data_IF_849589769630
#
_entry.id   IF_849589769630
#
_cell.length_a   1.000
_cell.length_b   1.000
_cell.length_c   1.000
_cell.angle_alpha   90.00
_cell.angle_beta   90.00
_cell.angle_gamma   90.00
#
_symmetry.space_group_name_H-M   'P 1'
#
loop_
_entity.id
_entity.type
_entity.pdbx_description
1 polymer ?
#
# COMPACT_ATOMS: atom_id res chain seq x y z
N UNK A 1 27.59 -47.93 -12.53
CA UNK A 1 26.10 -49.03 -12.72
C UNK A 1 24.90 -48.13 -11.82
N UNK A 2 25.15 -46.51 -12.18
CA UNK A 2 23.55 -46.44 -13.06
C UNK A 2 22.56 -47.01 -12.33
N UNK A 3 21.67 -45.89 -11.93
CA UNK A 3 19.95 -45.98 -12.03
C UNK A 3 19.29 -45.29 -11.10
N UNK A 4 19.22 -44.01 -10.80
CA UNK A 4 18.82 -42.55 -11.80
C UNK A 4 17.02 -43.33 -11.22
N UNK A 5 16.59 -42.30 -10.14
CA UNK A 5 15.32 -41.92 -10.42
C UNK A 5 14.91 -40.85 -11.07
N UNK A 6 13.52 -41.16 -11.57
CA UNK A 6 12.65 -40.18 -12.30
C UNK A 6 12.01 -39.35 -11.74
N UNK A 7 13.12 -38.04 -11.46
CA UNK A 7 12.30 -36.85 -11.41
C UNK A 7 10.87 -36.36 -12.44
N UNK A 8 9.97 -36.71 -12.05
CA UNK A 8 8.89 -35.99 -13.38
C UNK A 8 7.85 -34.88 -12.37
N UNK A 9 8.54 -34.31 -11.82
CA UNK A 9 7.45 -32.98 -11.58
C UNK A 9 7.35 -32.39 -13.11
N UNK A 10 5.97 -32.73 -13.89
CA UNK A 10 5.71 -31.82 -14.71
C UNK A 10 4.12 -30.51 -13.95
N UNK A 11 4.64 -29.48 -13.61
CA UNK A 11 3.33 -28.65 -13.38
C UNK A 11 3.33 -27.73 -14.87
N UNK A 12 2.04 -27.96 -15.65
CA UNK A 12 1.57 -27.95 -17.23
C UNK A 12 1.35 -26.14 -16.31
N UNK A 13 2.27 -25.38 -16.74
CA UNK A 13 2.09 -23.85 -16.90
C UNK A 13 1.38 -23.84 -18.57
N UNK A 14 -0.04 -23.49 -17.35
CA UNK A 14 -1.54 -22.98 -18.05
C UNK A 14 -1.30 -22.07 -18.83
N UNK A 15 -0.37 -21.93 -20.13
CA UNK A 15 -0.32 -20.48 -21.20
C UNK A 15 -0.85 -19.37 -21.22
N UNK A 16 -1.18 -18.78 -20.60
CA UNK A 16 -2.77 -17.42 -20.25
C UNK A 16 -2.42 -16.96 -21.61
N UNK A 17 -1.67 -16.99 -22.44
CA UNK A 17 -1.90 -16.27 -23.81
C UNK A 17 -3.04 -17.28 -24.74
N UNK A 18 -2.81 -18.74 -24.72
CA UNK A 18 -3.51 -19.46 -25.63
C UNK A 18 -5.13 -19.11 -25.58
N UNK A 19 -5.45 -18.86 -26.76
CA UNK A 19 -6.76 -19.07 -27.59
C UNK A 19 -7.11 -19.80 -27.02
N UNK A 20 -8.43 -20.39 -26.58
CA UNK A 20 -9.54 -21.48 -26.21
C UNK A 20 -10.08 -22.03 -27.78
N UNK A 21 -10.45 -20.93 -29.00
CA UNK A 21 -11.34 -21.14 -30.31
C UNK A 21 -10.18 -21.55 -30.96
N UNK A 22 -9.21 -21.37 -30.46
CA UNK A 22 -8.16 -21.56 -31.66
C UNK A 22 -6.60 -22.19 -30.71
N UNK A 23 -5.88 -22.98 -31.81
CA UNK A 23 -4.77 -23.25 -30.96
C UNK A 23 -3.67 -22.23 -31.15
N UNK A 24 -4.08 -21.00 -31.39
CA UNK A 24 -3.04 -19.61 -31.71
C UNK A 24 -2.95 -19.29 -29.93
N UNK A 25 -1.13 -19.55 -30.20
CA UNK A 25 -0.56 -18.75 -28.44
C UNK A 25 -0.56 -17.17 -28.65
N UNK A 26 -0.23 -16.33 -28.07
CA UNK A 26 -0.77 -15.12 -28.01
C UNK A 26 0.29 -14.79 -26.70
N UNK A 27 0.82 -13.71 -26.89
CA UNK A 27 1.90 -12.88 -25.96
C UNK A 27 1.39 -12.95 -24.99
N UNK A 28 0.14 -11.98 -24.65
CA UNK A 28 -0.72 -11.67 -23.20
C UNK A 28 -2.04 -12.18 -23.41
N UNK A 29 -2.84 -12.46 -22.17
CA UNK A 29 -4.23 -12.37 -22.07
C UNK A 29 -5.26 -10.73 -23.20
N UNK A 30 -4.41 -9.90 -23.04
CA UNK A 30 -5.30 -8.96 -23.97
C UNK A 30 -5.10 -8.97 -25.45
N UNK A 31 -4.11 -9.76 -25.63
CA UNK A 31 -3.55 -9.78 -27.24
C UNK A 31 -4.65 -10.88 -27.20
N UNK A 32 -4.60 -12.00 -26.78
CA UNK A 32 -5.41 -12.96 -26.72
C UNK A 32 -7.05 -12.97 -27.09
N UNK A 33 -7.06 -12.14 -26.02
CA UNK A 33 -9.00 -11.18 -25.68
C UNK A 33 -9.23 -10.55 -27.23
N UNK A 34 -8.45 -9.33 -27.76
CA UNK A 34 -8.44 -9.11 -29.58
C UNK A 34 -8.65 -10.01 -30.42
N UNK A 35 -7.57 -10.97 -29.84
CA UNK A 35 -7.74 -12.12 -30.97
C UNK A 35 -9.32 -12.44 -31.48
N UNK A 36 -9.55 -13.35 -30.42
CA UNK A 36 -10.70 -13.76 -29.72
C UNK A 36 -12.20 -12.82 -30.46
N UNK A 37 -11.98 -11.44 -30.27
CA UNK A 37 -13.21 -10.28 -30.81
C UNK A 37 -12.73 -9.97 -32.27
N UNK A 38 -11.85 -10.20 -32.95
CA UNK A 38 -11.53 -10.16 -34.05
C UNK A 38 -11.55 -11.17 -35.13
N UNK A 39 -11.58 -12.39 -34.72
CA UNK A 39 -11.05 -13.46 -35.46
C UNK A 39 -12.59 -14.48 -35.11
N UNK A 40 -12.41 -14.35 -33.91
CA UNK A 40 -13.89 -14.98 -33.72
C UNK A 40 -15.22 -14.68 -33.53
N UNK A 41 -15.43 -13.24 -33.71
CA UNK A 41 -16.43 -12.29 -33.42
C UNK A 41 -16.91 -12.46 -31.92
N UNK A 42 -16.15 -13.09 -31.12
CA UNK A 42 -16.47 -12.93 -29.41
C UNK A 42 -16.48 -11.76 -28.81
N UNK A 43 -16.87 -11.54 -27.75
CA UNK A 43 -16.90 -10.14 -27.38
C UNK A 43 -16.31 -11.02 -26.18
N UNK A 44 -14.71 -11.12 -26.29
CA UNK A 44 -14.18 -11.89 -24.45
C UNK A 44 -13.74 -10.33 -23.53
N UNK A 45 -14.60 -9.13 -23.70
CA UNK A 45 -14.32 -7.98 -23.18
C UNK A 45 -14.93 -8.25 -21.58
N UNK A 46 -14.30 -9.13 -20.79
CA UNK A 46 -14.76 -8.90 -18.96
C UNK A 46 -14.58 -7.47 -19.01
N UNK A 47 -16.12 -6.80 -19.01
CA UNK A 47 -16.59 -5.51 -18.65
C UNK A 47 -15.73 -5.57 -16.86
N UNK A 48 -14.66 -4.48 -17.43
CA UNK A 48 -13.99 -4.22 -15.52
C UNK A 48 -15.47 -3.87 -14.92
N UNK A 49 -15.80 -4.30 -14.31
CA UNK A 49 -16.87 -4.19 -13.22
C UNK A 49 -15.88 -2.66 -12.43
N UNK A 50 -16.51 -1.23 -13.03
CA UNK A 50 -16.10 -0.32 -12.08
C UNK A 50 -16.49 -0.31 -10.72
N UNK A 51 -15.65 -0.83 -9.76
CA UNK A 51 -15.98 -0.75 -8.45
C UNK A 51 -16.01 1.08 -7.74
N UNK A 52 -17.29 1.84 -8.36
CA UNK A 52 -17.37 2.84 -7.69
C UNK A 52 -18.85 3.05 -7.12
N UNK A 53 -18.97 2.56 -6.18
CA UNK A 53 -20.51 2.27 -5.37
C UNK A 53 -20.19 3.58 -4.31
N UNK A 54 -21.39 4.49 -4.16
CA UNK A 54 -22.12 5.05 -2.97
C UNK A 54 -21.94 4.65 -1.59
N UNK A 55 -20.85 5.07 -0.73
CA UNK A 55 -20.97 5.00 0.11
C UNK A 55 -21.16 5.06 1.53
N UNK A 56 -22.50 5.68 1.26
CA UNK A 56 -23.76 5.67 1.75
C UNK A 56 -25.77 5.02 1.88
N UNK A 57 -25.24 4.39 0.46
CA UNK A 57 -26.24 3.62 -0.30
C UNK A 57 -26.07 2.55 0.84
N UNK A 58 -27.63 1.75 0.74
CA UNK A 58 -27.64 0.36 1.55
C UNK A 58 -27.59 -0.87 0.08
N UNK A 59 -27.89 -0.24 -0.86
CA UNK A 59 -27.83 -0.64 -2.29
C UNK A 59 -26.57 -0.50 -3.15
N UNK A 60 -25.81 -1.68 -3.53
CA UNK A 60 -24.80 -1.10 -4.36
C UNK A 60 -25.14 -0.62 -6.09
N UNK A 61 -25.24 1.01 -5.65
CA UNK A 61 -25.34 1.83 -6.90
C UNK A 61 -24.00 1.83 -7.36
N UNK A 62 -23.66 1.76 -8.20
CA UNK A 62 -22.55 1.35 -9.30
C UNK A 62 -22.63 2.96 -10.25
N UNK A 63 -21.22 3.67 -9.97
CA UNK A 63 -21.04 4.70 -11.10
C UNK A 63 -20.23 4.96 -11.99
N UNK A 64 -20.23 5.16 -12.99
CA UNK A 64 -19.05 5.42 -14.16
C UNK A 64 -18.05 6.53 -13.78
N UNK A 65 -18.61 7.69 -12.59
CA UNK A 65 -16.96 8.71 -12.85
C UNK A 65 -17.43 9.36 -11.38
N UNK A 66 -16.55 10.02 -10.64
CA UNK A 66 -16.53 10.90 -9.67
C UNK A 66 -17.80 11.42 -10.23
N UNK A 67 -18.14 12.33 -11.08
CA UNK A 67 -19.20 13.50 -11.24
C UNK A 67 -20.66 12.86 -10.81
N UNK A 68 -20.80 11.58 -12.11
CA UNK A 68 -22.06 11.03 -11.44
C UNK A 68 -21.97 10.80 -9.84
N UNK A 69 -21.20 9.99 -9.15
CA UNK A 69 -21.45 9.59 -7.82
C UNK A 69 -21.32 11.11 -7.38
N UNK A 70 -20.51 12.26 -6.87
CA UNK A 70 -21.29 13.25 -6.55
C UNK A 70 -21.94 13.75 -6.64
N UNK A 71 -22.65 14.01 -8.06
CA UNK A 71 -24.10 14.46 -8.31
C UNK A 71 -25.36 13.55 -7.58
N UNK A 72 -25.49 11.86 -7.39
CA UNK A 72 -25.72 11.38 -6.24
C UNK A 72 -25.48 11.52 -5.32
N UNK A 73 -24.74 12.18 -4.67
CA UNK A 73 -24.55 12.24 -3.02
C UNK A 73 -25.52 13.47 -2.91
N UNK A 74 -25.35 14.81 -3.70
CA UNK A 74 -26.22 15.79 -3.24
C UNK A 74 -27.74 15.51 -3.40
N UNK A 75 -28.02 14.99 -4.65
CA UNK A 75 -29.44 14.54 -5.04
C UNK A 75 -29.80 13.31 -3.92
N UNK A 76 -29.31 12.30 -3.66
CA UNK A 76 -29.86 11.43 -2.74
C UNK A 76 -29.57 11.24 -1.39
N UNK A 77 -28.77 11.81 -1.09
CA UNK A 77 -27.78 12.18 0.44
C UNK A 77 -28.16 13.36 0.91
N UNK A 78 -28.02 14.12 0.12
CA UNK A 78 -28.23 15.92 0.57
C UNK A 78 -26.82 16.38 1.33
N UNK A 79 -25.83 15.72 0.41
CA UNK A 79 -24.24 16.38 1.21
C UNK A 79 -23.88 17.52 0.41
N UNK A 80 -23.33 18.18 0.74
CA UNK A 80 -23.00 19.36 0.06
C UNK A 80 -21.79 19.25 -0.20
N UNK A 81 -21.60 19.18 -1.47
CA UNK A 81 -19.91 18.90 -1.93
C UNK A 81 -19.66 20.44 -2.34
N UNK A 82 -18.31 20.52 -1.61
CA UNK A 82 -17.33 21.20 -1.94
C UNK A 82 -16.27 21.36 -2.92
N UNK A 83 -16.22 22.35 -3.73
CA UNK A 83 -15.00 22.16 -5.00
C UNK A 83 -13.52 23.55 -4.58
N UNK A 84 -12.87 23.35 -4.54
CA UNK A 84 -11.99 24.29 -3.91
C UNK A 84 -11.45 24.12 -5.55
N UNK A 85 -10.84 25.57 -6.09
CA UNK A 85 -9.82 25.74 -7.48
C UNK A 85 -8.44 26.26 -6.71
N UNK A 86 -7.28 25.99 -7.06
CA UNK A 86 -6.17 26.50 -7.15
C UNK A 86 -5.06 27.15 -8.46
N UNK A 87 -4.46 27.97 -8.32
CA UNK A 87 -3.53 27.93 -9.44
C UNK A 87 -2.31 28.18 -8.46
N UNK A 88 -1.04 27.90 -8.55
CA UNK A 88 0.18 27.82 -8.14
C UNK A 88 1.18 28.36 -9.24
N UNK A 89 2.18 29.24 -8.86
CA UNK A 89 2.83 30.17 -9.85
C UNK A 89 3.96 29.02 -9.98
N UNK A 90 4.49 28.55 -8.92
CA UNK A 90 5.60 27.19 -8.40
C UNK A 90 5.19 26.09 -7.75
N UNK A 91 5.89 24.99 -8.37
CA UNK A 91 5.50 23.80 -7.79
C UNK A 91 5.85 23.62 -6.09
N UNK A 92 6.86 24.66 -5.77
CA UNK A 92 7.09 24.83 -4.41
C UNK A 92 5.75 25.09 -3.57
N UNK A 93 5.39 25.83 -3.95
CA UNK A 93 3.85 26.62 -3.37
C UNK A 93 3.06 25.79 -3.36
N UNK A 94 2.46 25.05 -4.06
CA UNK A 94 2.23 23.79 -4.68
C UNK A 94 2.33 22.83 -3.23
N UNK A 95 3.63 22.34 -3.38
CA UNK A 95 4.09 21.14 -2.31
C UNK A 95 3.95 21.53 -1.18
N UNK A 96 4.00 22.90 -0.60
CA UNK A 96 3.80 23.34 0.69
C UNK A 96 2.34 23.48 1.01
N UNK A 97 1.48 23.76 -0.12
CA UNK A 97 -0.17 23.74 0.19
C UNK A 97 0.03 21.91 0.43
N UNK A 98 0.44 21.45 -0.38
CA UNK A 98 -0.52 19.90 -0.69
C UNK A 98 -0.14 19.62 0.97
N UNK A 99 1.02 19.61 1.57
CA UNK A 99 1.93 19.17 2.70
C UNK A 99 0.36 19.49 4.26
N UNK A 100 0.20 20.94 3.97
CA UNK A 100 -0.78 21.58 5.07
C UNK A 100 -2.20 20.75 4.82
N UNK A 101 -2.67 20.39 3.57
CA UNK A 101 -3.46 19.79 3.31
C UNK A 101 -3.21 18.21 3.96
N UNK A 102 -2.58 17.74 4.25
CA UNK A 102 -1.95 16.23 4.99
C UNK A 102 -2.21 15.43 3.58
N UNK A 103 -2.63 15.73 2.02
CA UNK A 103 -2.58 15.14 1.19
C UNK A 103 -1.50 13.50 1.23
N UNK A 104 -0.42 13.59 1.36
CA UNK A 104 0.41 12.94 0.88
C UNK A 104 0.45 11.26 2.30
N UNK A 105 -0.60 12.06 3.00
CA UNK A 105 -0.55 10.86 4.42
C UNK A 105 -2.32 10.61 4.38
N UNK A 106 -3.19 11.53 3.40
CA UNK A 106 -4.79 11.01 3.83
C UNK A 106 -4.96 10.54 2.38
N UNK A 107 -4.51 10.52 1.13
CA UNK A 107 -4.73 10.43 -0.21
C UNK A 107 -3.86 9.43 -0.92
N UNK A 108 -4.35 8.96 -1.90
CA UNK A 108 -3.48 8.21 -2.74
C UNK A 108 -3.38 8.34 -3.92
N UNK A 109 -2.00 8.43 -4.83
CA UNK A 109 -2.23 8.57 -6.26
C UNK A 109 -3.16 7.31 -6.82
N UNK A 110 -4.18 7.50 -7.85
CA UNK A 110 -5.57 6.60 -8.75
C UNK A 110 -4.31 6.34 -9.53
N UNK A 111 -4.25 7.92 -10.57
CA UNK A 111 -3.76 7.37 -11.88
C UNK A 111 -3.08 8.82 -12.61
N UNK A 112 -2.13 8.90 -13.10
CA UNK A 112 -1.08 9.64 -13.82
C UNK A 112 -1.46 9.48 -15.30
N UNK A 113 -1.71 10.76 -15.55
CA UNK A 113 -2.07 10.84 -16.90
C UNK A 113 -1.16 11.99 -18.22
N UNK A 114 0.15 11.41 -18.92
CA UNK A 114 0.75 12.78 -19.19
C UNK A 114 -0.12 12.99 -20.91
N UNK A 115 -0.14 14.11 -21.50
CA UNK A 115 -0.62 14.36 -22.12
C UNK A 115 0.05 15.89 -23.18
N UNK A 116 0.14 15.90 -24.16
CA UNK A 116 0.71 17.08 -25.27
C UNK A 116 1.56 18.10 -23.63
N UNK A 117 3.20 17.13 -23.61
CA UNK A 117 3.59 17.58 -22.46
C UNK A 117 2.92 17.99 -20.92
N UNK A 118 1.98 18.21 -20.71
CA UNK A 118 1.00 18.14 -18.99
C UNK A 118 1.12 16.80 -18.67
N UNK A 119 1.51 16.91 -17.18
CA UNK A 119 1.41 15.54 -15.95
C UNK A 119 0.06 15.82 -15.69
N UNK A 120 -1.21 15.24 -15.59
CA UNK A 120 -2.78 15.17 -14.58
C UNK A 120 -1.94 14.57 -13.93
N UNK A 121 -2.16 14.59 -12.17
CA UNK A 121 -2.11 13.47 -11.37
C UNK A 121 -3.12 13.15 -10.53
N UNK A 122 -4.25 12.51 -10.66
CA UNK A 122 -5.12 11.95 -9.73
C UNK A 122 -5.35 11.76 -8.34
N UNK A 123 -5.36 12.39 -7.05
CA UNK A 123 -5.54 11.96 -5.83
C UNK A 123 -6.78 11.38 -5.60
N UNK A 124 -7.43 10.18 -4.76
CA UNK A 124 -8.19 9.54 -4.71
C UNK A 124 -8.39 9.25 -2.66
N UNK A 125 -9.00 9.61 -2.49
CA UNK A 125 -9.06 9.40 -0.16
C UNK A 125 -8.50 8.03 -0.02
N UNK A 126 -7.49 7.64 0.81
CA UNK A 126 -7.11 6.21 0.69
C UNK A 126 -8.15 5.67 1.29
N UNK A 127 -9.22 5.60 2.16
CA UNK A 127 -10.48 5.27 2.52
C UNK A 127 -11.22 4.92 1.36
N UNK A 128 -10.84 5.45 0.22
CA UNK A 128 -11.74 4.64 -0.97
C UNK A 128 -11.66 3.23 -1.51
N UNK A 129 -12.42 2.31 -1.78
CA UNK A 129 -12.47 0.83 -2.30
C UNK A 129 -12.48 0.70 -4.22
N UNK A 130 -11.74 1.53 -4.37
CA UNK A 130 -12.03 1.89 -5.93
C UNK A 130 -11.96 0.25 -6.93
N UNK A 131 -11.14 -0.33 -6.10
CA UNK A 131 -10.86 -2.11 -6.26
C UNK A 131 -11.76 -3.28 -6.61
N UNK A 132 -13.17 -2.53 -5.28
CA UNK A 132 -13.89 -3.82 -4.74
C UNK A 132 -12.93 -4.67 -4.09
N UNK A 133 -12.28 -4.72 -3.26
CA UNK A 133 -11.50 -5.74 -3.28
C UNK A 133 -12.08 -6.51 -2.11
N UNK A 134 -12.61 -8.11 -2.35
CA UNK A 134 -13.01 -8.76 -0.94
C UNK A 134 -11.69 -9.30 -0.61
N UNK A 135 -11.55 -9.81 0.38
CA UNK A 135 -10.58 -10.40 1.24
C UNK A 135 -10.47 -12.23 0.48
N UNK A 136 -9.42 -12.94 0.01
CA UNK A 136 -9.44 -14.28 0.23
C UNK A 136 -8.92 -14.51 1.41
N UNK A 137 -8.89 -14.31 2.15
CA UNK A 137 -8.22 -15.00 3.73
C UNK A 137 -9.56 -15.31 4.28
N UNK A 138 -9.21 -16.51 5.21
CA UNK A 138 -10.29 -17.42 6.56
C UNK A 138 -11.12 -16.28 7.05
N UNK A 139 -11.96 -16.30 7.50
CA UNK A 139 -12.59 -14.58 8.88
C UNK A 139 -11.57 -14.64 9.91
N UNK A 140 -11.53 -13.83 9.97
CA UNK A 140 -10.60 -12.80 10.68
C UNK A 140 -11.87 -11.74 11.88
N UNK A 141 -10.84 -12.47 13.59
CA UNK A 141 -12.06 -11.53 14.38
C UNK A 141 -11.75 -10.14 13.50
N UNK A 142 -12.69 -9.06 13.78
CA UNK A 142 -13.09 -7.75 13.66
C UNK A 142 -11.71 -6.94 14.24
N UNK A 143 -11.27 -6.18 13.70
CA UNK A 143 -10.03 -5.03 14.62
C UNK A 143 -11.14 -4.12 15.74
N UNK A 144 -10.98 -3.56 16.83
CA UNK A 144 -11.82 -3.05 17.00
C UNK A 144 -11.61 -1.81 16.60
N UNK A 145 -11.17 -1.33 15.91
CA UNK A 145 -11.40 -0.19 14.98
C UNK A 145 -11.69 -0.08 13.44
N UNK A 146 -12.51 -1.72 13.01
CA UNK A 146 -12.91 -2.30 11.57
C UNK A 146 -12.04 -1.75 11.03
N UNK A 147 -12.63 -1.81 9.58
CA UNK A 147 -11.31 -1.70 7.80
C UNK A 147 -11.17 -0.11 8.07
N UNK A 148 -10.12 0.19 7.40
CA UNK A 148 -9.44 1.18 7.10
C UNK A 148 -10.70 1.23 5.44
N UNK A 149 -10.55 0.70 4.83
CA UNK A 149 -10.87 0.60 3.52
C UNK A 149 -12.72 0.68 4.03
N UNK A 150 -13.34 2.18 3.52
CA UNK A 150 -14.87 1.86 3.09
C UNK A 150 -15.62 0.96 2.33
N UNK A 151 -16.55 0.45 2.35
CA UNK A 151 -17.85 0.08 1.49
C UNK A 151 -17.78 0.64 0.31
N UNK A 152 -17.30 1.19 -0.34
CA UNK A 152 -17.56 2.55 -1.89
C UNK A 152 -16.15 3.42 -2.43
N UNK A 153 -16.34 4.22 -2.52
CA UNK A 153 -15.61 5.71 -2.75
C UNK A 153 -16.22 6.83 -2.71
N UNK A 154 -15.03 7.39 -1.68
CA UNK A 154 -15.13 8.46 -0.94
C UNK A 154 -15.33 9.59 -2.36
N UNK A 155 -16.15 10.51 -2.18
CA UNK A 155 -16.23 11.61 -3.36
C UNK A 155 -15.15 12.38 -2.96
N UNK A 156 -14.69 12.95 -1.99
CA UNK A 156 -13.30 13.47 -1.68
C UNK A 156 -11.98 13.09 -2.80
N UNK A 157 -11.39 13.95 -3.51
CA UNK A 157 -10.79 13.44 -4.80
C UNK A 157 -9.85 15.16 -5.14
N UNK A 158 -8.38 14.79 -5.54
CA UNK A 158 -7.62 16.11 -5.84
C UNK A 158 -7.27 15.70 -7.21
N UNK A 159 -7.37 16.75 -8.06
CA UNK A 159 -6.96 16.59 -9.93
C UNK A 159 -5.89 17.62 -9.55
N UNK A 160 -4.52 17.22 -9.92
CA UNK A 160 -3.35 18.06 -10.05
C UNK A 160 -2.79 18.35 -11.64
N UNK A 161 -3.22 19.16 -11.98
CA UNK A 161 -2.67 19.54 -13.52
C UNK A 161 -1.02 20.11 -13.69
N UNK A 162 0.37 19.76 -13.93
CA UNK A 162 1.24 20.39 -13.92
C UNK A 162 1.89 20.81 -15.59
N UNK A 163 1.48 21.64 -15.99
CA UNK A 163 2.44 22.35 -17.38
C UNK A 163 3.56 22.68 -16.94
N UNK A 164 4.24 22.96 -18.54
CA UNK A 164 5.77 22.80 -19.08
C UNK A 164 6.41 24.09 -17.95
N UNK A 165 5.63 24.81 -17.69
CA UNK A 165 6.02 26.68 -17.56
C UNK A 165 6.37 26.00 -15.74
N UNK A 166 6.03 25.07 -15.22
CA UNK A 166 6.06 24.74 -13.19
C UNK A 166 4.67 25.70 -13.11
N UNK A 167 3.97 25.81 -13.73
CA UNK A 167 2.50 26.18 -13.14
C UNK A 167 1.61 25.12 -12.93
N UNK A 168 1.07 24.80 -12.04
CA UNK A 168 0.35 23.67 -11.17
C UNK A 168 -1.25 24.36 -10.83
N UNK A 169 -1.76 23.80 -11.28
CA UNK A 169 -3.56 24.04 -11.82
C UNK A 169 -4.37 22.88 -11.15
N UNK A 170 -4.89 22.79 -9.92
CA UNK A 170 -5.67 22.32 -8.98
C UNK A 170 -7.03 22.18 -8.35
N UNK A 171 -7.92 20.83 -8.74
CA UNK A 171 -9.24 21.28 -8.78
C UNK A 171 -9.35 19.84 -7.01
N UNK A 172 -10.19 20.68 -6.02
CA UNK A 172 -9.71 19.93 -4.93
C UNK A 172 -11.46 19.40 -4.25
N UNK A 173 -12.16 18.30 -4.48
CA UNK A 173 -13.28 17.92 -3.71
C UNK A 173 -13.00 17.71 -2.43
N UNK A 174 -13.31 18.41 -1.17
CA UNK A 174 -13.03 18.68 -0.06
C UNK A 174 -13.72 17.64 0.84
N UNK A 175 -14.94 17.56 0.29
CA UNK A 175 -15.85 16.95 1.17
C UNK A 175 -15.71 15.51 1.19
N UNK A 176 -15.81 14.79 2.59
CA UNK A 176 -15.78 13.30 2.54
C UNK A 176 -17.06 12.98 2.55
N UNK A 177 -17.48 11.38 2.39
CA UNK A 177 -18.64 11.03 2.18
C UNK A 177 -18.34 9.52 3.14
N UNK A 178 -19.13 8.63 3.78
CA UNK A 178 -19.20 7.45 4.21
C UNK A 178 -17.97 6.89 4.64
N UNK A 179 -17.34 7.98 5.99
CA UNK A 179 -16.16 7.38 6.99
C UNK A 179 -16.25 9.43 7.39
N UNK A 180 -15.57 9.11 8.88
CA UNK A 180 -15.12 10.09 9.10
C UNK A 180 -13.40 10.11 8.83
N UNK A 181 -12.59 11.24 9.31
CA UNK A 181 -11.31 11.54 9.06
C UNK A 181 -11.12 10.75 10.45
N UNK A 182 -9.81 9.93 10.43
CA UNK A 182 -9.11 9.72 11.67
C UNK A 182 -7.71 9.42 11.57
N UNK A 183 -7.17 9.70 12.31
CA UNK A 183 -5.17 9.86 12.22
C UNK A 183 -5.02 7.82 12.04
N UNK A 184 -5.75 6.80 12.74
CA UNK A 184 -5.12 6.16 12.30
C UNK A 184 -5.54 5.30 11.19
N UNK A 185 -5.80 5.99 10.43
CA UNK A 185 -5.94 5.84 8.90
C UNK A 185 -5.25 6.77 7.54
N UNK A 186 -4.36 7.28 8.42
CA UNK A 186 -3.38 8.16 7.76
C UNK A 186 -2.15 7.40 7.83
N UNK A 187 -1.45 7.40 6.40
CA UNK A 187 -0.08 7.26 6.40
C UNK A 187 1.07 7.94 7.15
N UNK A 188 2.07 7.31 7.18
CA UNK A 188 3.44 7.89 7.72
C UNK A 188 3.41 8.88 6.57
N UNK A 189 4.01 10.14 6.59
CA UNK A 189 4.62 11.01 5.48
C UNK A 189 5.97 10.12 4.70
N UNK A 190 6.53 10.54 3.66
CA UNK A 190 7.78 10.04 3.40
C UNK A 190 8.83 10.39 4.56
N UNK A 191 8.93 11.94 4.65
CA UNK A 191 9.90 12.17 5.58
C UNK A 191 9.99 11.45 6.99
N UNK A 192 8.62 11.32 7.68
CA UNK A 192 8.52 10.53 8.95
C UNK A 192 9.09 8.86 8.59
N UNK A 193 8.61 8.34 7.64
CA UNK A 193 8.80 6.98 7.04
C UNK A 193 10.66 6.76 7.08
N UNK A 194 11.29 7.80 6.32
CA UNK A 194 12.86 7.74 6.41
C UNK A 194 13.60 7.89 7.94
N UNK A 195 13.06 9.17 8.57
CA UNK A 195 13.27 9.00 10.23
C UNK A 195 13.19 7.64 10.92
N UNK A 196 12.23 6.83 10.49
CA UNK A 196 11.95 6.01 11.68
C UNK A 196 12.63 4.80 10.51
N UNK A 197 13.10 4.68 9.97
CA UNK A 197 13.58 3.65 9.06
C UNK A 197 15.21 4.20 9.10
N UNK A 198 15.72 5.14 9.50
CA UNK A 198 17.08 5.39 9.64
C UNK A 198 17.57 4.95 10.98
N UNK A 199 16.50 5.13 12.25
CA UNK A 199 16.37 4.78 13.22
C UNK A 199 16.40 3.07 13.58
N UNK A 200 15.89 2.95 12.90
CA UNK A 200 15.49 1.12 12.41
C UNK A 200 16.92 0.29 12.02
N UNK A 201 17.21 0.73 11.27
CA UNK A 201 18.93 0.43 10.63
C UNK A 201 19.68 0.89 11.36
N UNK A 202 19.83 1.77 12.67
CA UNK A 202 20.67 2.21 13.10
C UNK A 202 20.63 1.13 14.69
N UNK A 203 19.96 0.57 14.20
CA UNK A 203 19.89 -0.60 15.48
C UNK A 203 18.64 -0.19 16.68
N UNK A 204 17.88 1.20 16.56
CA UNK A 204 17.56 1.45 17.84
C UNK A 204 16.32 0.72 18.07
N UNK A 205 15.95 0.15 19.25
CA UNK A 205 14.73 -1.02 19.60
C UNK A 205 13.48 -0.37 19.11
N UNK A 206 12.81 -1.15 19.04
CA UNK A 206 11.19 -0.69 18.56
C UNK A 206 10.29 -0.01 20.00
N UNK A 207 10.85 -0.55 21.28
CA UNK A 207 10.27 -0.14 22.64
C UNK A 207 10.66 1.37 22.45
N UNK A 208 12.25 2.03 21.96
CA UNK A 208 12.36 3.29 22.15
C UNK A 208 12.02 4.21 21.21
N UNK A 209 11.77 3.37 19.66
CA UNK A 209 11.32 4.38 18.51
C UNK A 209 9.74 5.03 18.94
N UNK A 210 9.21 3.85 19.76
CA UNK A 210 7.74 4.06 20.05
C UNK A 210 7.30 5.34 21.40
N UNK A 211 8.47 4.75 22.37
CA UNK A 211 8.21 6.05 23.40
C UNK A 211 8.88 7.38 23.24
N UNK A 212 9.94 7.03 22.28
CA UNK A 212 10.24 8.82 21.30
C UNK A 212 8.93 9.46 20.66
N UNK A 213 8.29 8.55 19.72
CA UNK A 213 6.98 9.12 19.02
C UNK A 213 6.11 9.63 19.58
N UNK A 214 6.04 8.72 20.88
CA UNK A 214 5.00 9.36 21.59
C UNK A 214 5.25 10.54 22.14
N UNK A 215 6.50 11.47 22.55
CA UNK A 215 7.35 12.33 23.47
C UNK A 215 6.96 13.84 22.20
N UNK A 216 6.50 13.70 21.34
CA UNK A 216 6.49 14.92 20.58
C UNK A 216 6.12 15.90 21.36
N UNK A 217 7.04 17.10 21.10
CA UNK A 217 6.23 18.58 22.22
C UNK A 217 4.84 19.15 22.05
N UNK A 218 4.36 18.18 20.78
CA UNK A 218 3.11 19.16 20.08
C UNK A 218 1.94 18.18 20.72
N UNK A 219 1.07 19.47 21.35
CA UNK A 219 -0.14 19.03 21.90
C UNK A 219 -1.11 18.59 21.30
N UNK A 220 -1.27 18.47 19.95
CA UNK A 220 -1.94 17.73 19.00
C UNK A 220 -1.41 16.87 18.63
N UNK A 221 -2.17 15.27 18.74
CA UNK A 221 -2.01 14.20 18.27
C UNK A 221 -1.70 14.21 17.17
N UNK A 222 -0.58 13.56 16.73
CA UNK A 222 -1.11 13.12 15.09
C UNK A 222 -0.37 11.23 15.04
N UNK A 223 -0.21 11.58 13.54
CA UNK A 223 0.09 9.93 13.12
C UNK A 223 1.09 8.97 13.74
N UNK A 224 2.17 10.25 13.86
CA UNK A 224 3.50 9.25 14.36
C UNK A 224 3.14 9.09 15.74
N UNK A 225 2.94 9.82 17.00
CA UNK A 225 2.00 9.36 17.93
C UNK A 225 1.45 8.51 17.91
N UNK A 226 0.72 7.73 17.50
CA UNK A 226 0.17 6.38 17.04
C UNK A 226 0.79 5.57 16.37
N UNK A 227 2.34 5.37 16.73
CA UNK A 227 3.13 4.35 15.72
C UNK A 227 2.82 2.92 16.76
N UNK A 228 2.49 2.06 15.73
CA UNK A 228 2.34 0.39 16.86
C UNK A 228 3.63 -0.10 16.14
N UNK A 229 4.20 -1.03 16.87
CA UNK A 229 5.19 -2.33 16.63
C UNK A 229 5.12 -3.00 15.32
N UNK A 230 3.54 -3.19 14.80
CA UNK A 230 2.87 -3.61 13.59
C UNK A 230 3.93 -2.57 12.58
N UNK A 231 3.61 -1.28 12.59
CA UNK A 231 4.26 -0.31 11.69
C UNK A 231 5.57 -0.18 11.48
N UNK A 232 6.24 -0.65 12.65
CA UNK A 232 7.58 -0.68 12.40
C UNK A 232 8.04 -1.91 11.92
N UNK A 233 7.47 -3.58 12.53
CA UNK A 233 7.42 -3.98 11.96
C UNK A 233 7.27 -4.60 9.96
N UNK A 234 5.97 -3.64 9.46
CA UNK A 234 6.14 -3.33 8.05
C UNK A 234 6.94 -2.42 7.76
N UNK A 235 7.19 -1.16 8.33
CA UNK A 235 8.60 -0.25 7.50
C UNK A 235 9.80 -1.61 7.27
N UNK A 236 10.39 -1.89 8.73
CA UNK A 236 11.56 -2.80 8.36
C UNK A 236 11.64 -4.30 7.34
N UNK A 237 10.33 -4.65 7.10
CA UNK A 237 10.25 -5.68 5.82
C UNK A 237 9.99 -4.78 4.50
N UNK A 238 9.37 -3.38 4.57
CA UNK A 238 9.82 -2.43 3.34
C UNK A 238 10.78 -2.29 2.45
N UNK A 239 11.31 -1.97 3.99
CA UNK A 239 13.14 -1.21 3.46
C UNK A 239 14.30 -2.62 3.93
N UNK A 240 13.83 -3.94 4.31
CA UNK A 240 14.61 -4.84 4.44
C UNK A 240 15.61 -4.47 5.04
N UNK A 241 15.21 -3.73 6.57
CA UNK A 241 15.93 -3.64 7.42
C UNK A 241 16.53 -4.68 8.33
N UNK A 242 16.21 -5.60 8.11
CA UNK A 242 16.43 -6.80 9.39
C UNK A 242 17.62 -7.77 8.72
N UNK A 243 18.85 -7.18 8.03
CA UNK A 243 20.08 -7.44 6.92
C UNK A 243 21.38 -6.82 7.02
N UNK A 244 22.23 -6.79 7.36
CA UNK A 244 23.01 -8.37 7.73
C UNK A 244 23.25 -8.33 9.23
N UNK A 245 23.51 -9.32 9.64
CA UNK A 245 24.23 -9.75 11.06
C UNK A 245 25.60 -9.46 10.92
N UNK A 246 26.18 -8.12 11.47
CA UNK A 246 27.42 -7.99 11.74
C UNK A 246 28.29 -9.08 11.83
N UNK A 247 29.30 -9.42 11.00
CA UNK A 247 30.28 -10.54 11.59
C UNK A 247 30.64 -10.28 12.74
N UNK A 248 30.65 -8.99 13.77
CA UNK A 248 31.02 -8.70 14.87
C UNK A 248 29.62 -8.62 15.96
N UNK A 249 28.52 -9.01 14.92
CA UNK A 249 27.61 -9.70 16.42
C UNK A 249 27.24 -11.34 16.54
N UNK A 250 27.96 -12.26 15.15
CA UNK A 250 28.10 -13.31 15.19
C UNK A 250 29.28 -13.30 16.63
N UNK A 251 29.86 -13.15 16.71
CA UNK A 251 31.36 -12.71 17.70
C UNK A 251 30.92 -12.17 18.72
N UNK A 252 29.97 -11.17 19.56
CA UNK A 252 29.63 -10.92 20.50
C UNK A 252 28.68 -12.06 21.24
N UNK A 253 27.75 -12.47 19.95
CA UNK A 253 27.14 -13.50 20.92
C UNK A 253 27.75 -14.57 21.35
N UNK A 254 28.71 -14.91 20.42
CA UNK A 254 29.66 -16.20 20.51
C UNK A 254 30.26 -15.97 22.48
N UNK A 255 30.94 -15.06 22.13
CA UNK A 255 31.31 -13.88 23.26
C UNK A 255 30.65 -14.23 24.46
N UNK A 256 29.22 -14.03 24.30
CA UNK A 256 28.38 -13.84 25.33
C UNK A 256 27.78 -15.06 25.57
N UNK A 257 27.55 -16.13 24.90
CA UNK A 257 27.42 -17.71 24.92
C UNK A 257 28.78 -17.93 25.78
N UNK A 258 30.01 -17.90 25.81
CA UNK A 258 31.21 -18.20 26.44
C UNK A 258 31.24 -17.69 28.09
N UNK A 259 30.88 -16.49 27.61
CA UNK A 259 30.71 -16.14 29.56
C UNK A 259 29.50 -16.59 30.29
N UNK A 260 28.09 -17.00 29.76
CA UNK A 260 27.01 -17.90 30.03
C UNK A 260 27.51 -19.18 30.70
N UNK A 261 28.58 -19.73 29.68
CA UNK A 261 28.84 -21.09 29.72
C UNK A 261 30.04 -21.27 30.74
N UNK A 262 30.80 -20.18 31.48
CA UNK A 262 31.83 -19.83 31.86
C UNK A 262 31.33 -19.53 33.89
N UNK A 263 29.93 -18.72 33.50
CA UNK A 263 29.46 -18.73 34.72
C UNK A 263 28.27 -19.47 35.15
N UNK A 264 28.36 -20.81 35.12
CA UNK A 264 27.27 -22.18 35.13
C UNK A 264 26.14 -22.08 35.06
N UNK A 265 25.31 -20.49 34.07
CA UNK A 265 24.29 -20.53 33.46
C UNK A 265 24.05 -20.81 32.28
N UNK A 266 23.61 -22.37 32.08
CA UNK A 266 23.93 -23.00 31.22
C UNK A 266 22.07 -23.07 30.71
N UNK A 267 22.04 -22.80 30.34
CA UNK A 267 20.46 -22.00 29.13
C UNK A 267 20.53 -22.71 28.31
N UNK A 268 20.01 -24.10 27.78
CA UNK A 268 20.35 -24.85 26.73
C UNK A 268 19.69 -24.40 25.45
N UNK A 269 20.69 -23.43 24.51
CA UNK A 269 20.97 -22.53 23.44
C UNK A 269 21.39 -24.20 22.61
N UNK A 270 20.68 -24.37 21.71
CA UNK A 270 20.87 -24.66 20.64
C UNK A 270 22.04 -23.70 19.36
N UNK A 271 23.36 -23.48 19.66
CA UNK A 271 24.02 -22.27 19.50
C UNK A 271 24.97 -23.36 18.34
N UNK A 272 24.75 -23.29 16.91
CA UNK A 272 25.49 -23.85 16.14
C UNK A 272 25.87 -22.76 15.82
N UNK A 273 27.69 -23.12 15.52
CA UNK A 273 28.70 -22.16 14.76
C UNK A 273 28.55 -22.68 13.53
N UNK A 274 28.41 -21.74 12.66
CA UNK A 274 28.81 -22.08 11.00
C UNK A 274 30.11 -22.28 10.70
N UNK A 275 29.54 -23.50 10.03
CA UNK A 275 30.77 -24.45 9.61
C UNK A 275 31.26 -25.59 10.68
N UNK A 276 30.66 -25.64 12.00
CA UNK A 276 31.00 -26.93 12.98
C UNK A 276 29.70 -27.96 12.86
N UNK A 277 29.76 -28.89 12.34
CA UNK A 277 28.73 -29.99 12.93
C UNK A 277 28.82 -30.03 14.55
N UNK A 278 27.91 -30.08 15.33
CA UNK A 278 27.67 -30.82 16.19
C UNK A 278 27.08 -32.28 16.20
N UNK A 279 28.52 -32.85 16.76
CA UNK A 279 27.90 -34.31 17.21
C UNK A 279 27.39 -34.19 18.67
N UNK A 280 25.70 -34.30 18.57
CA UNK A 280 25.12 -34.57 19.49
C UNK A 280 25.29 -35.86 20.29
N UNK A 281 26.07 -35.76 21.53
CA UNK A 281 26.17 -36.79 22.79
C UNK A 281 24.99 -36.96 23.42
#
# INVERSE_FOLDING_TARGET
>A
MDSVYPSTSTSCEINSGACHLCSKILKNVELRNRHIKRIHNIDMSIKKINHMICPLCEQETNFKSHENLRKHLKENHQVSIELLTFEFSSLQEYETWKDMQKFETSYRINRVVHKNKQKTIYYDCNRSNITGYKSNYKIRTEKSGGSIKIKGVCPSRMICKLRDQGQVSVSYWKTHAGHQEELRTMHLSKAEEKMIVEKLTSGVPFRRILEDSRKSGTPELERLSLLTSKDLSNLSRKYNTYKKRDQNDMVATALKVQEWNSNNKNYAFLFKQEGKDQSFF
#
